data_IF_150953941916
#
_entry.id   IF_150953941916
#
_cell.length_a   1.000
_cell.length_b   1.000
_cell.length_c   1.000
_cell.angle_alpha   90.00
_cell.angle_beta   90.00
_cell.angle_gamma   90.00
#
_symmetry.space_group_name_H-M   'P 1'
#
loop_
_entity.id
_entity.type
_entity.pdbx_description
1 polymer ?
#
# COMPACT_ATOMS: atom_id res chain seq x y z
N UNK A 1 3.33 26.55 9.42
CA UNK A 1 3.20 25.13 9.86
C UNK A 1 2.81 24.13 9.11
N UNK A 2 3.61 23.09 8.30
CA UNK A 2 3.00 22.75 7.00
C UNK A 2 3.15 21.11 8.09
N UNK A 3 2.08 20.88 8.90
CA UNK A 3 1.46 19.85 9.14
C UNK A 3 1.91 18.13 8.31
N UNK A 4 3.00 17.49 8.49
CA UNK A 4 3.09 16.07 7.75
C UNK A 4 1.82 15.35 8.99
N UNK A 5 1.26 14.60 7.81
CA UNK A 5 0.50 13.56 7.97
C UNK A 5 1.05 12.23 8.13
N UNK A 6 1.05 11.47 9.17
CA UNK A 6 1.68 10.30 8.95
C UNK A 6 0.80 9.10 8.62
N UNK A 7 1.36 8.17 8.08
CA UNK A 7 0.76 7.01 7.52
C UNK A 7 0.36 6.16 8.27
N UNK A 8 -0.83 5.62 8.34
CA UNK A 8 -1.55 4.57 8.46
C UNK A 8 -1.67 3.45 8.66
N UNK A 9 -1.77 2.23 9.53
CA UNK A 9 -1.29 1.28 9.41
C UNK A 9 -3.13 1.05 9.45
N UNK A 10 -3.53 -0.13 8.26
CA UNK A 10 -4.52 -0.66 8.19
C UNK A 10 -4.61 -2.33 8.25
N UNK A 11 -5.40 -2.87 8.31
CA UNK A 11 -5.76 -4.04 8.42
C UNK A 11 -6.38 -4.72 7.65
N UNK A 12 -5.69 -6.34 6.74
CA UNK A 12 -6.56 -6.19 5.66
C UNK A 12 -7.85 -6.18 5.32
N UNK A 13 -8.85 -6.35 6.47
CA UNK A 13 -10.70 -5.99 5.92
C UNK A 13 -10.38 -4.79 5.50
N UNK A 14 -9.67 -4.02 6.18
CA UNK A 14 -9.88 -2.15 5.59
C UNK A 14 -9.64 -1.96 5.03
N UNK A 15 -8.27 -2.56 4.02
CA UNK A 15 -7.67 -2.32 3.47
C UNK A 15 -8.43 -2.73 1.85
N UNK A 16 -9.35 -3.88 2.01
CA UNK A 16 -10.74 -4.88 0.94
C UNK A 16 -11.60 -3.50 1.07
N UNK A 17 -12.04 -2.68 2.01
CA UNK A 17 -12.81 -2.01 2.16
C UNK A 17 -12.49 -1.03 1.28
N UNK A 18 -11.35 -0.35 1.69
CA UNK A 18 -10.57 1.33 0.64
C UNK A 18 -10.38 0.09 -0.97
N UNK A 19 -9.68 -0.49 -1.37
CA UNK A 19 -10.07 -1.32 -2.93
C UNK A 19 -11.19 -1.26 -3.57
N UNK A 20 -12.06 -1.96 -2.53
CA UNK A 20 -13.73 -1.68 -3.25
C UNK A 20 -14.53 -0.56 -3.37
N UNK A 21 -13.71 0.43 -2.80
CA UNK A 21 -14.35 1.69 -2.93
C UNK A 21 -13.47 2.60 -4.61
N UNK A 22 -12.58 2.07 -4.83
CA UNK A 22 -12.39 1.97 -6.20
C UNK A 22 -10.95 3.09 -6.64
N UNK A 23 -11.36 3.80 -5.32
CA UNK A 23 -10.22 5.49 -5.61
C UNK A 23 -9.08 5.36 -4.89
N UNK A 24 -8.41 4.33 -4.46
CA UNK A 24 -7.18 3.91 -4.14
C UNK A 24 -6.12 3.44 -5.61
N UNK A 25 -4.64 3.88 -4.68
CA UNK A 25 -3.27 3.39 -5.50
C UNK A 25 -2.96 2.29 -4.86
N UNK A 26 -2.65 1.18 -4.89
CA UNK A 26 -2.19 0.12 -4.66
C UNK A 26 -0.74 -0.35 -4.98
N UNK A 27 0.14 0.16 -4.23
CA UNK A 27 1.84 -0.51 -4.68
C UNK A 27 1.83 -1.34 -3.07
N UNK A 28 2.68 -2.19 -4.15
CA UNK A 28 3.67 -3.35 -3.75
C UNK A 28 4.91 -3.40 -4.09
N UNK A 29 5.65 -3.54 -2.44
CA UNK A 29 7.23 -2.92 -2.70
C UNK A 29 7.86 -4.48 -2.67
N UNK A 30 7.15 -5.68 -3.05
CA UNK A 30 7.83 -7.03 -3.26
C UNK A 30 8.83 -7.00 -4.22
N UNK A 31 9.60 -8.04 -4.47
CA UNK A 31 10.01 -8.49 -5.74
C UNK A 31 9.32 -8.52 -7.10
N UNK A 32 9.60 -8.22 -8.02
CA UNK A 32 8.64 -8.67 -9.55
C UNK A 32 8.07 -10.10 -9.59
N UNK A 33 9.13 -11.46 -9.07
CA UNK A 33 9.02 -12.06 -9.20
C UNK A 33 7.63 -12.85 -7.88
N UNK A 34 7.50 -12.46 -6.81
CA UNK A 34 6.61 -12.11 -6.56
C UNK A 34 5.40 -11.65 -6.50
N UNK A 35 5.60 -10.50 -6.86
CA UNK A 35 4.14 -9.74 -7.14
C UNK A 35 3.69 -11.01 -9.07
N UNK A 36 4.42 -11.17 -9.57
CA UNK A 36 3.80 -12.12 -10.61
C UNK A 36 3.37 -13.71 -10.38
N UNK A 37 4.30 -13.96 -9.14
CA UNK A 37 3.64 -15.51 -8.52
C UNK A 37 1.75 -14.77 -8.03
N UNK A 38 1.52 -13.78 -7.56
CA UNK A 38 -0.07 -13.86 -7.37
C UNK A 38 0.43 -12.33 -6.38
N UNK A 39 -0.84 -11.24 -6.51
CA UNK A 39 -0.34 -9.91 -5.87
C UNK A 39 -1.79 -9.65 -5.85
N UNK A 40 -2.70 -8.40 -4.80
CA UNK A 40 -3.60 -7.59 -4.63
C UNK A 40 -4.32 -7.04 -6.29
N UNK A 41 -5.44 -7.37 -6.60
CA UNK A 41 -6.13 -7.11 -8.18
C UNK A 41 -6.16 -5.25 -7.95
N UNK A 42 -5.32 -4.57 -9.15
CA UNK A 42 -4.92 -3.44 -9.69
C UNK A 42 -4.02 -3.18 -8.64
N UNK A 43 -2.79 -3.96 -8.10
CA UNK A 43 -1.53 -3.23 -6.91
C UNK A 43 -0.79 -3.06 -8.68
N UNK A 44 0.02 -1.87 -8.27
CA UNK A 44 1.40 -1.92 -9.11
C UNK A 44 2.66 -1.91 -8.24
N UNK A 45 3.75 -2.79 -8.60
CA UNK A 45 4.71 -2.94 -8.40
C UNK A 45 5.49 -1.69 -8.09
N UNK A 46 6.13 -1.24 -6.78
CA UNK A 46 6.47 0.03 -6.42
C UNK A 46 7.81 0.06 -6.02
N UNK A 47 9.33 -0.32 -6.63
CA UNK A 47 10.78 -0.15 -5.97
C UNK A 47 11.03 1.14 -5.65
N UNK A 48 11.75 1.67 -4.97
CA UNK A 48 12.76 2.74 -4.47
C UNK A 48 12.91 3.28 -5.56
N UNK A 49 13.52 2.46 -6.78
CA UNK A 49 13.86 3.31 -8.06
C UNK A 49 12.52 3.76 -9.11
N UNK A 50 11.93 3.32 -9.04
CA UNK A 50 10.78 3.64 -9.56
C UNK A 50 9.12 4.20 -9.08
N UNK A 51 9.29 3.93 -8.30
CA UNK A 51 8.58 4.77 -6.64
C UNK A 51 7.94 6.28 -7.46
N UNK A 52 9.17 7.18 -7.32
CA UNK A 52 8.75 8.95 -7.88
C UNK A 52 8.08 8.78 -9.29
N UNK A 53 7.87 7.68 -10.25
CA UNK A 53 7.77 7.69 -11.40
C UNK A 53 6.39 6.98 -11.50
N UNK A 54 5.80 6.43 -10.36
CA UNK A 54 4.65 6.02 -10.28
C UNK A 54 3.32 6.90 -9.69
N UNK A 55 4.06 7.88 -9.17
CA UNK A 55 3.90 8.90 -8.47
C UNK A 55 3.54 10.36 -9.07
N UNK A 56 4.23 10.35 -10.25
CA UNK A 56 4.47 11.07 -10.98
C UNK A 56 2.93 11.68 -11.97
N UNK A 57 3.08 12.94 -11.13
CA UNK A 57 1.29 13.32 -11.82
C UNK A 57 0.33 12.89 -10.70
N UNK A 58 0.47 11.90 -9.62
CA UNK A 58 -0.52 11.29 -8.61
C UNK A 58 -0.79 12.66 -7.81
N UNK A 59 -2.29 12.51 -7.29
CA UNK A 59 -2.57 14.14 -6.60
C UNK A 59 -2.26 13.56 -5.04
N UNK A 60 -2.42 14.41 -4.40
CA UNK A 60 -1.78 14.53 -3.17
C UNK A 60 -2.50 14.12 -2.26
N UNK A 61 -3.94 13.78 -2.57
CA UNK A 61 -4.90 13.53 -1.74
C UNK A 61 -5.49 12.51 -1.77
N UNK A 62 -4.90 11.64 -3.26
CA UNK A 62 -5.09 10.35 -3.61
C UNK A 62 -4.65 9.30 -2.48
N UNK A 63 -5.61 8.13 -2.34
CA UNK A 63 -5.25 7.25 -1.49
C UNK A 63 -4.50 6.60 -1.88
N UNK A 64 -3.24 6.09 -0.89
CA UNK A 64 -1.62 4.93 -1.38
C UNK A 64 -2.32 4.21 -0.01
N UNK A 65 -2.23 2.73 -0.86
CA UNK A 65 -2.03 1.65 -0.09
C UNK A 65 -0.55 1.15 -0.37
N UNK A 66 -0.05 0.45 0.81
CA UNK A 66 1.35 0.60 0.41
C UNK A 66 1.55 -1.09 1.31
N UNK A 67 1.84 -2.68 0.63
CA UNK A 67 2.48 -3.12 1.40
C UNK A 67 3.29 -4.05 0.92
N UNK A 68 4.08 -4.85 1.50
CA UNK A 68 5.30 -5.62 1.55
C UNK A 68 4.87 -7.27 1.64
N UNK A 69 6.06 -8.22 2.12
CA UNK A 69 5.54 -9.22 2.57
C UNK A 69 5.08 -9.31 3.99
N UNK A 70 5.36 -8.84 5.05
CA UNK A 70 5.66 -9.05 6.47
C UNK A 70 5.10 -7.59 6.87
N UNK A 71 4.89 -6.26 6.23
CA UNK A 71 4.97 -4.91 6.94
C UNK A 71 5.91 -4.24 7.39
N UNK A 72 7.16 -4.44 7.35
CA UNK A 72 8.36 -3.67 7.94
C UNK A 72 9.10 -2.79 6.64
N UNK A 73 9.01 -2.96 5.63
CA UNK A 73 9.62 -2.57 3.82
C UNK A 73 8.42 -1.74 3.75
N UNK A 74 6.88 -1.49 4.19
CA UNK A 74 6.14 -0.58 3.53
C UNK A 74 5.71 0.44 4.91
N UNK A 75 6.42 0.23 5.98
CA UNK A 75 6.65 1.38 6.84
C UNK A 75 7.43 2.54 6.07
N UNK A 76 8.66 2.50 5.61
CA UNK A 76 9.58 3.69 4.93
C UNK A 76 8.96 4.11 3.56
N UNK A 77 8.38 3.37 2.70
CA UNK A 77 7.63 3.59 1.73
C UNK A 77 6.72 4.78 2.65
N UNK A 78 5.64 3.94 3.13
CA UNK A 78 4.92 5.22 4.15
C UNK A 78 4.93 6.19 4.55
N UNK A 79 6.23 6.21 5.51
CA UNK A 79 6.88 7.58 5.69
C UNK A 79 7.38 8.80 4.79
N UNK A 80 8.13 7.91 4.07
CA UNK A 80 8.71 8.77 2.51
C UNK A 80 7.37 9.37 1.61
N UNK A 81 6.09 8.46 1.74
CA UNK A 81 5.24 9.37 0.75
C UNK A 81 4.41 10.36 1.79
N UNK A 82 4.56 10.28 2.98
CA UNK A 82 3.97 11.28 4.15
C UNK A 82 5.30 12.39 4.15
N UNK A 83 6.15 12.31 3.87
CA UNK A 83 7.22 13.11 3.88
C UNK A 83 6.96 14.18 2.02
N UNK A 84 6.62 13.22 1.19
CA UNK A 84 6.09 13.86 -0.16
C UNK A 84 4.50 14.24 0.19
N UNK A 85 4.37 14.94 1.43
CA UNK A 85 3.16 16.12 1.48
C UNK A 85 1.90 14.69 0.74
N UNK A 86 1.58 12.96 0.74
CA UNK A 86 0.58 12.21 0.86
C UNK A 86 -0.65 12.40 2.08
N UNK A 87 -1.37 12.84 1.92
CA UNK A 87 -2.54 12.85 2.99
C UNK A 87 -2.96 11.64 3.10
N UNK A 88 -3.10 10.76 2.68
CA UNK A 88 -3.76 9.42 2.68
C UNK A 88 -2.95 8.12 2.27
N UNK A 89 -2.33 7.88 2.83
CA UNK A 89 -1.17 7.09 3.10
C UNK A 89 -1.62 6.11 3.81
N UNK A 90 -1.44 4.31 3.40
CA UNK A 90 -1.61 3.67 4.35
C UNK A 90 -1.34 2.51 3.96
N UNK A 91 -0.54 1.90 5.28
CA UNK A 91 0.66 0.06 5.16
C UNK A 91 -0.31 -0.49 5.77
N UNK A 92 -0.22 -1.54 5.04
CA UNK A 92 -0.78 -2.97 5.18
C UNK A 92 -0.20 -3.58 5.97
N UNK A 93 -0.57 -3.39 7.49
CA UNK A 93 -0.17 -4.22 8.84
C UNK A 93 -0.40 -6.33 8.17
N UNK A 94 0.72 -6.66 8.26
CA UNK A 94 1.18 -8.29 8.16
C UNK A 94 1.83 -8.30 6.66
N UNK A 95 1.22 -7.37 5.87
CA UNK A 95 1.64 -7.20 4.30
C UNK A 95 0.31 -8.20 3.64
N UNK A 96 1.56 -9.09 2.24
CA UNK A 96 0.61 -9.60 1.84
C UNK A 96 0.28 -11.13 2.35
N UNK A 97 1.01 -11.82 3.32
CA UNK A 97 0.87 -12.77 4.40
C UNK A 97 -0.99 -12.70 4.90
N UNK A 98 -1.13 -11.23 5.27
CA UNK A 98 -1.89 -11.24 6.58
C UNK A 98 -3.25 -10.88 4.97
N UNK A 99 -2.46 -10.41 3.99
CA UNK A 99 -3.36 -10.43 2.89
C UNK A 99 -4.18 -12.05 2.31
N UNK A 100 -3.15 -12.56 1.81
CA UNK A 100 -3.73 -14.20 1.91
C UNK A 100 -4.11 -14.60 2.96
N UNK A 101 -4.14 -14.38 3.84
CA UNK A 101 -4.46 -15.53 5.47
C UNK A 101 -5.92 -14.49 5.43
N UNK A 102 -6.48 -13.60 5.29
CA UNK A 102 -7.71 -12.75 5.75
C UNK A 102 -9.13 -13.93 4.87
N UNK A 103 -8.33 -13.81 3.82
CA UNK A 103 -9.35 -15.08 3.05
C UNK A 103 -9.61 -16.13 3.48
N UNK A 104 -8.94 -17.26 3.89
CA UNK A 104 -9.30 -18.17 4.85
C UNK A 104 -9.86 -17.85 6.18
N UNK A 105 -10.02 -16.45 6.72
CA UNK A 105 -11.01 -16.19 8.14
C UNK A 105 -12.16 -16.04 7.53
N UNK A 106 -12.66 -15.04 6.15
CA UNK A 106 -13.65 -14.61 5.55
C UNK A 106 -14.13 -16.42 5.20
N UNK A 107 -14.05 -17.43 5.27
CA UNK A 107 -14.74 -18.97 4.76
C UNK A 107 -15.32 -19.34 5.76
N UNK A 108 -15.12 -19.19 7.06
CA UNK A 108 -15.38 -19.55 7.73
C UNK A 108 -16.70 -19.17 8.33
#
# INVERSE_FOLDING_TARGET
MSTRVPFQHIDAANAETLISSGNIIILDVREADSFERGHIDGAKNATIANLFNILDGVARDRSILVYCYHGYASQEFGQLLSDFCYTNVYSLNGGYEAWINRADTLAG
#
